data_IF_689567790064
#
_entry.id   IF_689567790064
#
_cell.length_a   1.000
_cell.length_b   1.000
_cell.length_c   1.000
_cell.angle_alpha   90.00
_cell.angle_beta   90.00
_cell.angle_gamma   90.00
#
_symmetry.space_group_name_H-M   'P 1'
#
loop_
_entity.id
_entity.type
_entity.pdbx_description
1 polymer ?
2 non-polymer ?
3 water ?
#
# COMPACT_ATOMS: atom_id res chain seq x y z
N UNK A 26 -9.20 -2.65 10.10
CA UNK A 26 -9.25 -3.04 11.54
C UNK A 26 -8.47 -4.33 11.80
N UNK A 27 -8.71 -5.36 11.00
CA UNK A 27 -8.03 -6.65 11.18
C UNK A 27 -7.76 -7.37 9.85
N UNK A 28 -6.71 -8.17 9.81
CA UNK A 28 -6.35 -8.89 8.60
C UNK A 28 -6.83 -10.34 8.70
N UNK A 29 -7.65 -10.77 7.74
CA UNK A 29 -8.23 -12.11 7.80
C UNK A 29 -7.50 -13.18 6.98
N UNK A 30 -6.79 -12.79 5.92
CA UNK A 30 -6.08 -13.76 5.07
C UNK A 30 -4.80 -14.27 5.71
N UNK A 31 -4.37 -15.46 5.31
CA UNK A 31 -3.16 -16.05 5.86
C UNK A 31 -1.90 -15.53 5.16
N UNK A 32 -1.98 -15.35 3.85
CA UNK A 32 -0.82 -14.91 3.06
C UNK A 32 -1.11 -13.56 2.36
N UNK A 33 -0.06 -12.75 2.14
CA UNK A 33 -0.22 -11.49 1.40
C UNK A 33 -0.68 -11.71 -0.05
N UNK A 34 -1.56 -10.85 -0.54
CA UNK A 34 -1.86 -10.80 -1.98
C UNK A 34 -0.70 -10.19 -2.78
N UNK A 35 0.03 -9.26 -2.17
CA UNK A 35 1.11 -8.58 -2.86
C UNK A 35 2.02 -7.91 -1.86
N UNK A 36 3.18 -7.44 -2.32
CA UNK A 36 4.12 -6.65 -1.50
C UNK A 36 4.55 -5.41 -2.25
N UNK A 37 4.71 -4.31 -1.51
CA UNK A 37 5.15 -3.03 -2.08
C UNK A 37 6.46 -2.59 -1.41
N UNK A 38 7.50 -2.35 -2.21
CA UNK A 38 8.71 -1.74 -1.65
C UNK A 38 8.51 -0.22 -1.70
N UNK A 39 8.67 0.40 -0.54
CA UNK A 39 8.45 1.83 -0.39
C UNK A 39 9.66 2.58 -0.91
N UNK A 40 9.41 3.46 -1.87
CA UNK A 40 10.40 4.36 -2.43
C UNK A 40 10.41 5.71 -1.69
N UNK A 41 9.23 6.25 -1.41
CA UNK A 41 9.10 7.53 -0.68
C UNK A 41 7.76 7.50 0.06
N UNK A 42 7.70 8.14 1.23
CA UNK A 42 6.49 8.29 2.03
C UNK A 42 6.31 9.77 2.29
N UNK A 43 5.12 10.29 2.05
CA UNK A 43 4.82 11.66 2.46
C UNK A 43 3.47 11.74 3.18
N UNK A 44 3.42 12.50 4.27
CA UNK A 44 2.15 12.82 4.92
C UNK A 44 1.66 14.19 4.43
N UNK A 45 0.43 14.22 3.92
CA UNK A 45 -0.16 15.45 3.41
C UNK A 45 -1.57 15.51 3.96
N UNK A 46 -1.90 16.59 4.67
CA UNK A 46 -3.27 16.75 5.18
C UNK A 46 -3.71 15.47 5.93
N UNK A 47 -2.85 15.02 6.83
CA UNK A 47 -3.13 13.88 7.70
C UNK A 47 -3.13 12.49 7.07
N UNK A 48 -2.80 12.39 5.78
CA UNK A 48 -2.82 11.11 5.09
C UNK A 48 -1.44 10.74 4.55
N UNK A 49 -1.10 9.46 4.69
CA UNK A 49 0.12 8.88 4.13
C UNK A 49 -0.06 8.64 2.65
N UNK A 50 0.83 9.22 1.87
CA UNK A 50 0.92 8.87 0.46
C UNK A 50 2.24 8.13 0.29
N UNK A 51 2.14 6.91 -0.22
CA UNK A 51 3.29 6.03 -0.40
C UNK A 51 3.56 5.90 -1.88
N UNK A 52 4.81 6.13 -2.26
CA UNK A 52 5.29 5.88 -3.61
C UNK A 52 6.16 4.63 -3.52
N UNK A 53 5.96 3.70 -4.44
CA UNK A 53 6.65 2.43 -4.34
C UNK A 53 6.42 1.57 -5.57
N UNK A 54 6.98 0.37 -5.55
CA UNK A 54 6.83 -0.54 -6.68
C UNK A 54 6.31 -1.84 -6.12
N UNK A 55 5.28 -2.38 -6.77
CA UNK A 55 4.78 -3.71 -6.41
C UNK A 55 5.86 -4.74 -6.70
N UNK A 56 6.24 -5.47 -5.65
CA UNK A 56 7.40 -6.36 -5.67
C UNK A 56 7.00 -7.76 -6.08
N UNK A 57 5.81 -8.19 -5.67
CA UNK A 57 5.32 -9.53 -5.96
C UNK A 57 3.81 -9.49 -5.85
N UNK A 58 3.15 -10.37 -6.60
CA UNK A 58 1.70 -10.43 -6.58
C UNK A 58 1.01 -9.18 -7.10
N UNK A 59 -0.03 -8.75 -6.40
CA UNK A 59 -0.94 -7.72 -6.88
C UNK A 59 -1.60 -7.05 -5.70
N UNK A 60 -2.02 -5.80 -5.89
CA UNK A 60 -2.74 -5.08 -4.87
C UNK A 60 -3.94 -4.44 -5.54
N UNK A 61 -5.00 -4.21 -4.78
CA UNK A 61 -6.17 -3.55 -5.31
C UNK A 61 -6.76 -2.58 -4.31
N UNK A 62 -7.58 -1.67 -4.81
CA UNK A 62 -8.34 -0.75 -3.95
C UNK A 62 -9.17 -1.56 -2.98
N UNK A 63 -9.11 -1.17 -1.71
CA UNK A 63 -9.77 -1.89 -0.64
C UNK A 63 -8.96 -2.97 0.06
N UNK A 64 -7.76 -3.29 -0.45
CA UNK A 64 -6.92 -4.29 0.18
C UNK A 64 -6.33 -3.69 1.46
N UNK A 65 -5.82 -4.56 2.33
CA UNK A 65 -5.33 -4.15 3.64
C UNK A 65 -3.81 -4.08 3.68
N UNK A 66 -3.31 -2.98 4.25
CA UNK A 66 -1.87 -2.75 4.40
C UNK A 66 -1.46 -3.02 5.84
N UNK A 67 -0.57 -3.99 6.02
CA UNK A 67 -0.03 -4.27 7.33
C UNK A 67 1.15 -3.33 7.61
N UNK A 68 0.91 -2.30 8.42
CA UNK A 68 1.96 -1.39 8.82
C UNK A 68 2.64 -1.85 10.10
N UNK A 69 3.70 -1.16 10.53
CA UNK A 69 4.41 -1.51 11.77
C UNK A 69 3.50 -1.41 12.98
N UNK A 70 2.62 -0.41 13.01
CA UNK A 70 1.79 -0.17 14.19
C UNK A 70 0.30 -0.37 13.95
N UNK A 71 -0.11 -0.51 12.70
CA UNK A 71 -1.53 -0.56 12.40
C UNK A 71 -1.89 -1.16 11.05
N UNK A 72 -3.19 -1.26 10.79
CA UNK A 72 -3.65 -1.85 9.55
C UNK A 72 -4.42 -0.78 8.81
N UNK A 73 -4.00 -0.52 7.58
CA UNK A 73 -4.63 0.51 6.77
C UNK A 73 -5.34 -0.09 5.58
N UNK A 74 -6.11 0.75 4.91
CA UNK A 74 -6.85 0.32 3.74
C UNK A 74 -6.41 1.12 2.55
N UNK A 75 -6.24 0.45 1.42
CA UNK A 75 -5.89 1.18 0.22
C UNK A 75 -7.13 1.84 -0.32
N UNK A 76 -7.05 3.16 -0.44
CA UNK A 76 -8.16 3.99 -0.81
C UNK A 76 -8.07 4.35 -2.29
N UNK A 77 -6.85 4.50 -2.80
CA UNK A 77 -6.63 4.92 -4.18
C UNK A 77 -5.26 4.47 -4.63
N UNK A 78 -5.14 4.16 -5.91
CA UNK A 78 -3.87 3.81 -6.52
C UNK A 78 -3.72 4.61 -7.79
N UNK A 79 -2.54 5.18 -7.98
CA UNK A 79 -2.28 5.86 -9.23
C UNK A 79 -1.05 5.30 -9.85
N UNK A 80 -1.08 5.18 -11.17
CA UNK A 80 0.03 4.63 -11.92
C UNK A 80 0.20 5.49 -13.18
N UNK A 81 1.41 5.99 -13.41
CA UNK A 81 1.66 6.95 -14.49
C UNK A 81 0.66 8.10 -14.46
N UNK A 82 0.49 8.68 -13.27
CA UNK A 82 -0.43 9.80 -13.03
C UNK A 82 -1.89 9.51 -13.43
N UNK A 83 -2.31 8.25 -13.30
CA UNK A 83 -3.64 7.80 -13.69
C UNK A 83 -4.25 6.93 -12.59
N UNK A 84 -5.50 7.19 -12.23
CA UNK A 84 -6.19 6.34 -11.26
C UNK A 84 -6.35 4.93 -11.85
N UNK A 85 -6.02 3.91 -11.06
CA UNK A 85 -6.20 2.51 -11.45
C UNK A 85 -6.84 1.79 -10.27
N UNK A 86 -7.49 0.65 -10.53
CA UNK A 86 -8.18 -0.08 -9.49
C UNK A 86 -7.25 -1.11 -8.86
N UNK A 87 -6.24 -1.54 -9.61
CA UNK A 87 -5.29 -2.54 -9.14
C UNK A 87 -3.93 -2.34 -9.80
N UNK A 88 -2.90 -2.93 -9.21
CA UNK A 88 -1.56 -2.88 -9.79
C UNK A 88 -0.88 -4.22 -9.52
N UNK A 89 0.07 -4.58 -10.38
CA UNK A 89 0.73 -5.88 -10.31
C UNK A 89 2.24 -5.70 -10.26
N UNK A 90 2.96 -6.78 -9.99
CA UNK A 90 4.42 -6.78 -9.85
C UNK A 90 5.10 -5.99 -10.95
N UNK A 91 6.02 -5.10 -10.56
CA UNK A 91 6.71 -4.25 -11.51
C UNK A 91 6.10 -2.89 -11.72
N UNK A 92 4.85 -2.70 -11.27
CA UNK A 92 4.18 -1.39 -11.37
C UNK A 92 4.70 -0.46 -10.30
N UNK A 93 5.12 0.72 -10.73
CA UNK A 93 5.48 1.78 -9.82
C UNK A 93 4.28 2.69 -9.62
N UNK A 94 3.86 2.86 -8.37
CA UNK A 94 2.56 3.47 -8.09
C UNK A 94 2.64 4.42 -6.92
N UNK A 95 1.66 5.33 -6.83
CA UNK A 95 1.32 6.02 -5.60
C UNK A 95 0.07 5.42 -4.99
N UNK A 96 0.04 5.33 -3.67
CA UNK A 96 -1.05 4.74 -2.91
C UNK A 96 -1.48 5.71 -1.80
N UNK A 97 -2.78 5.93 -1.64
CA UNK A 97 -3.31 6.56 -0.41
C UNK A 97 -3.84 5.50 0.50
N UNK A 98 -3.45 5.61 1.75
CA UNK A 98 -3.88 4.67 2.77
C UNK A 98 -4.89 5.34 3.72
N UNK A 99 -5.83 4.53 4.21
CA UNK A 99 -6.80 4.92 5.23
C UNK A 99 -6.43 4.22 6.52
N UNK A 100 -6.34 4.99 7.59
CA UNK A 100 -5.96 4.46 8.88
C UNK A 100 -4.52 4.78 9.17
N UNK A 101 -4.17 4.83 10.45
CA UNK A 101 -2.81 5.07 10.88
C UNK A 101 -2.10 3.73 10.98
N UNK A 102 -1.03 3.57 10.21
CA UNK A 102 -0.32 2.30 10.15
C UNK A 102 1.04 2.34 10.85
N UNK A 103 1.42 3.51 11.35
CA UNK A 103 2.70 3.68 12.02
C UNK A 103 3.77 4.22 11.09
N UNK A 104 5.01 4.27 11.58
CA UNK A 104 6.09 4.90 10.84
C UNK A 104 6.59 4.01 9.69
N UNK A 105 6.34 4.45 8.46
CA UNK A 105 6.82 3.76 7.27
C UNK A 105 7.99 4.57 6.74
N UNK A 106 9.02 3.87 6.27
CA UNK A 106 10.24 4.50 5.80
C UNK A 106 10.57 3.97 4.41
N UNK A 107 11.21 4.80 3.58
CA UNK A 107 11.83 4.35 2.34
C UNK A 107 12.59 3.03 2.58
N UNK A 108 12.35 2.01 1.76
CA UNK A 108 13.03 0.73 1.96
C UNK A 108 12.24 -0.33 2.69
N UNK A 109 11.21 0.06 3.43
CA UNK A 109 10.28 -0.93 3.98
C UNK A 109 9.56 -1.67 2.85
N UNK A 110 9.25 -2.94 3.09
CA UNK A 110 8.41 -3.72 2.18
C UNK A 110 7.09 -3.96 2.91
N UNK A 111 6.01 -3.37 2.41
CA UNK A 111 4.71 -3.52 3.04
C UNK A 111 3.97 -4.72 2.47
N UNK A 112 3.45 -5.58 3.34
CA UNK A 112 2.61 -6.70 2.93
C UNK A 112 1.17 -6.24 2.81
N UNK A 113 0.55 -6.63 1.69
CA UNK A 113 -0.81 -6.20 1.37
C UNK A 113 -1.74 -7.42 1.21
N UNK A 114 -2.91 -7.33 1.84
CA UNK A 114 -3.78 -8.49 2.02
C UNK A 114 -5.11 -8.24 1.36
N UNK A 115 -5.54 -9.24 0.61
CA UNK A 115 -6.83 -9.23 -0.04
C UNK A 115 -7.94 -9.00 0.99
N UNK A 116 -7.89 -9.75 2.08
CA UNK A 116 -8.74 -9.52 3.27
C UNK A 116 -7.92 -9.80 4.52
X LIG B 1 -11.23 10.52 -9.83
X LIG B 1 -12.52 10.82 -10.45
X LIG B 1 -10.68 11.73 -9.21
X LIG B 1 -11.46 9.50 -8.81
X LIG B 1 -10.28 10.05 -10.84
#
# INVERSE_FOLDING_TARGET
AHHHHHHGSGLFDFLKRKEVKEEEKIEILSKKPAGKVVVEEVVNIMGKDVIIGTVESGMIGVGFKVKGPSGIGGIVRIERNREKVEFAIAGDRIGISIEGKIGKVKKGDVLEIYQT
SO4 S O1 O2 O3 O4
#
